data_IF_932337298210
#
_entry.id   IF_932337298210
#
_cell.length_a   1.000
_cell.length_b   1.000
_cell.length_c   1.000
_cell.angle_alpha   90.00
_cell.angle_beta   90.00
_cell.angle_gamma   90.00
#
_symmetry.space_group_name_H-M   'P 1'
#
loop_
_entity.id
_entity.type
_entity.pdbx_description
1 polymer ?
#
# COMPACT_ATOMS: atom_id res chain seq x y z
N UNK A 1 16.29 -11.76 16.99
CA UNK A 1 17.28 -11.39 15.50
C UNK A 1 16.58 -9.46 15.88
N UNK A 2 17.69 -8.96 15.65
CA UNK A 2 17.24 -7.45 16.07
C UNK A 2 16.25 -7.13 14.51
N UNK A 3 15.49 -5.88 14.63
CA UNK A 3 14.56 -5.38 13.64
C UNK A 3 15.28 -3.98 13.16
N UNK A 4 15.54 -4.50 11.64
CA UNK A 4 15.73 -3.95 10.52
C UNK A 4 15.12 -2.94 9.32
N UNK A 5 15.30 -2.00 9.36
CA UNK A 5 14.49 -1.84 7.72
C UNK A 5 14.90 -2.44 6.58
N UNK A 6 13.67 -2.59 6.04
CA UNK A 6 14.28 -3.75 4.74
C UNK A 6 13.01 -2.97 3.59
N UNK A 7 13.84 -3.49 2.62
CA UNK A 7 13.18 -3.07 1.13
C UNK A 7 13.14 -4.51 0.37
N UNK A 8 11.38 -4.46 0.63
CA UNK A 8 10.37 -5.86 0.25
C UNK A 8 10.57 -5.66 -1.67
N UNK A 9 10.09 -4.55 -2.33
CA UNK A 9 9.84 -4.13 -3.10
C UNK A 9 10.52 -2.88 -3.68
N UNK A 10 11.79 -2.98 -4.75
CA UNK A 10 12.63 -2.24 -5.18
C UNK A 10 12.04 -2.11 -7.11
N UNK A 11 11.99 -1.46 -8.06
CA UNK A 11 12.09 -1.33 -9.00
C UNK A 11 11.14 -1.81 -9.82
N UNK A 12 9.89 -2.59 -9.15
CA UNK A 12 9.00 -3.73 -9.51
C UNK A 12 9.34 -4.99 -8.97
N UNK A 13 10.96 -5.40 -9.08
CA UNK A 13 11.27 -6.33 -8.21
C UNK A 13 11.00 -6.79 -6.68
N UNK A 14 10.74 -8.14 -5.89
CA UNK A 14 10.46 -8.27 -5.17
C UNK A 14 12.13 -8.61 -4.58
N UNK A 15 12.43 -7.79 -3.54
CA UNK A 15 14.20 -8.40 -3.14
C UNK A 15 14.21 -8.74 -1.95
N UNK A 16 13.06 -8.76 -1.13
CA UNK A 16 13.22 -9.25 0.18
C UNK A 16 12.02 -10.15 0.30
N UNK A 17 11.49 -11.31 1.00
CA UNK A 17 10.37 -11.50 1.82
C UNK A 17 10.46 -11.65 3.33
N UNK A 18 9.11 -11.10 3.73
CA UNK A 18 8.84 -11.42 5.59
C UNK A 18 8.95 -12.65 5.97
N UNK A 19 10.15 -13.25 6.98
CA UNK A 19 10.92 -14.42 7.25
C UNK A 19 10.45 -15.02 8.91
N UNK A 20 10.66 -16.09 9.13
CA UNK A 20 11.10 -16.61 9.71
C UNK A 20 12.58 -17.61 10.19
N UNK A 21 12.51 -18.26 11.32
CA UNK A 21 13.81 -19.26 10.99
C UNK A 21 13.90 -20.10 10.22
N UNK A 22 12.23 -20.65 10.03
CA UNK A 22 12.07 -21.76 8.85
C UNK A 22 11.94 -21.85 8.01
N UNK A 23 11.68 -20.80 7.28
CA UNK A 23 11.25 -20.06 5.84
C UNK A 23 12.54 -19.37 5.12
N UNK A 24 13.62 -18.75 6.04
CA UNK A 24 14.79 -18.16 5.64
C UNK A 24 15.70 -19.40 5.84
N UNK A 25 15.54 -20.64 6.55
CA UNK A 25 16.04 -21.85 6.32
C UNK A 25 16.54 -22.63 4.64
N UNK A 26 14.75 -22.70 4.63
CA UNK A 26 14.32 -22.87 3.07
C UNK A 26 14.42 -22.53 1.85
N UNK A 27 14.81 -21.40 1.89
CA UNK A 27 15.16 -20.02 0.95
C UNK A 27 16.82 -19.92 0.89
N UNK A 28 17.56 -20.55 1.91
CA UNK A 28 19.09 -20.62 1.62
C UNK A 28 19.27 -18.99 2.02
N UNK A 29 18.19 -17.99 2.97
CA UNK A 29 18.68 -16.69 3.03
C UNK A 29 18.47 -16.51 4.78
N UNK A 30 19.32 -14.90 4.96
CA UNK A 30 19.72 -15.01 6.67
C UNK A 30 18.28 -14.64 6.94
N UNK A 31 17.82 -14.33 8.62
CA UNK A 31 16.60 -14.08 8.66
C UNK A 31 16.80 -12.95 9.10
N UNK A 32 15.39 -12.63 7.88
CA UNK A 32 15.32 -10.77 9.07
C UNK A 32 14.67 -10.76 9.95
N UNK A 33 14.33 -11.54 10.96
CA UNK A 33 13.34 -11.02 12.34
C UNK A 33 12.12 -10.66 11.99
N UNK A 34 10.76 -11.27 10.84
CA UNK A 34 9.88 -10.69 10.60
C UNK A 34 8.74 -11.22 11.42
N UNK A 35 9.31 -12.49 11.75
CA UNK A 35 8.36 -13.12 13.31
C UNK A 35 7.91 -12.03 14.29
N UNK A 36 6.83 -12.83 14.76
CA UNK A 36 6.58 -12.22 16.14
C UNK A 36 4.92 -12.99 16.30
N UNK A 37 5.00 -12.87 17.80
CA UNK A 37 3.29 -13.38 18.18
C UNK A 37 2.44 -11.81 18.54
N UNK A 38 1.45 -12.05 19.01
CA UNK A 38 0.72 -10.99 19.43
C UNK A 38 0.39 -11.17 20.91
N UNK A 39 0.81 -12.29 21.26
CA UNK A 39 1.18 -12.35 23.14
C UNK A 39 1.78 -13.61 23.47
N UNK A 40 2.23 -13.66 24.79
CA UNK A 40 3.02 -14.80 25.10
C UNK A 40 2.81 -15.63 25.20
N UNK A 41 1.96 -16.21 25.16
CA UNK A 41 0.96 -17.47 25.03
C UNK A 41 0.23 -17.87 23.34
N UNK A 42 0.85 -17.47 22.49
CA UNK A 42 0.77 -17.56 21.01
C UNK A 42 2.02 -17.93 19.96
N UNK A 43 1.99 -18.59 19.17
CA UNK A 43 2.89 -19.02 18.03
C UNK A 43 3.61 -17.71 17.53
N UNK A 44 5.19 -17.07 17.47
CA UNK A 44 5.70 -16.15 16.70
C UNK A 44 5.10 -16.70 15.40
N UNK A 45 4.24 -16.19 14.85
CA UNK A 45 4.20 -16.04 12.76
C UNK A 45 5.16 -15.16 11.94
N UNK A 46 5.06 -15.23 10.60
CA UNK A 46 5.55 -13.89 9.80
C UNK A 46 4.70 -13.04 9.98
N UNK A 47 5.04 -12.22 10.42
CA UNK A 47 4.06 -10.69 10.35
C UNK A 47 4.78 -9.46 10.10
N UNK A 48 3.53 -8.84 9.20
CA UNK A 48 3.86 -7.30 8.80
C UNK A 48 4.26 -6.46 10.10
N UNK A 49 5.21 -5.57 10.02
CA UNK A 49 5.46 -3.71 10.71
C UNK A 49 4.42 -3.09 9.65
N UNK A 50 5.20 -1.83 10.28
CA UNK A 50 5.04 -0.67 9.60
C UNK A 50 5.84 -0.67 8.25
N UNK A 51 4.62 -0.74 7.52
CA UNK A 51 5.03 -0.83 5.88
C UNK A 51 4.35 0.44 5.13
N UNK A 52 5.09 1.01 4.17
CA UNK A 52 4.74 1.87 3.62
C UNK A 52 5.65 1.78 1.79
N UNK A 53 5.38 2.96 1.48
CA UNK A 53 5.84 3.37 0.10
C UNK A 53 6.65 4.45 0.24
N UNK A 54 8.26 4.09 0.07
CA UNK A 54 8.90 5.62 0.19
C UNK A 54 9.12 6.58 -0.49
N UNK A 55 8.65 7.50 0.35
CA UNK A 55 8.70 9.13 -0.74
C UNK A 55 9.80 9.57 -1.88
N UNK A 56 8.75 9.74 -2.79
CA UNK A 56 9.35 10.60 -3.77
C UNK A 56 10.18 12.02 -3.60
N UNK A 57 10.17 13.00 -4.66
CA UNK A 57 10.40 14.15 -4.84
C UNK A 57 9.17 15.54 -4.75
N UNK A 58 8.64 14.76 -5.07
CA UNK A 58 7.62 15.66 -5.90
C UNK A 58 6.41 16.15 -4.77
N UNK A 59 5.37 17.94 -4.50
CA UNK A 59 4.87 17.90 -3.41
C UNK A 59 3.32 17.62 -4.67
N UNK A 60 2.22 17.84 -3.53
CA UNK A 60 1.10 17.23 -3.98
C UNK A 60 0.64 18.00 -5.25
N UNK A 61 0.71 19.33 -5.29
CA UNK A 61 0.23 20.45 -6.32
C UNK A 61 1.66 20.24 -7.83
N UNK A 62 2.35 19.55 -7.37
CA UNK A 62 2.83 19.58 -8.68
C UNK A 62 2.70 17.89 -9.72
N UNK A 63 2.35 17.01 -9.03
CA UNK A 63 1.44 15.81 -8.75
C UNK A 63 0.44 16.16 -9.42
N UNK A 64 -0.40 17.02 -9.13
CA UNK A 64 -1.70 17.82 -9.84
C UNK A 64 -1.61 18.13 -11.30
N UNK A 65 -0.76 19.04 -11.45
CA UNK A 65 -0.10 19.88 -12.39
C UNK A 65 0.39 18.94 -13.68
N UNK A 66 0.52 17.45 -13.48
CA UNK A 66 1.25 16.32 -14.43
C UNK A 66 0.02 16.12 -15.47
N UNK A 67 -1.72 16.06 -14.16
CA UNK A 67 -2.83 15.35 -14.43
C UNK A 67 -3.11 16.00 -15.75
N UNK A 68 -3.93 16.04 -16.92
CA UNK A 68 -4.60 16.81 -17.91
C UNK A 68 -6.17 16.31 -17.37
N UNK A 69 -6.49 14.93 -17.26
CA UNK A 69 -7.45 14.39 -16.75
C UNK A 69 -7.31 13.43 -15.36
N UNK A 70 -8.50 13.70 -14.41
CA UNK A 70 -8.00 12.48 -13.30
C UNK A 70 -8.79 12.62 -12.71
N UNK A 71 -8.60 12.16 -11.71
CA UNK A 71 -9.35 12.13 -10.08
C UNK A 71 -8.37 11.69 -8.66
N UNK A 72 -8.19 12.91 -8.00
CA UNK A 72 -7.97 13.04 -6.98
C UNK A 72 -8.22 12.39 -6.27
N UNK A 73 -7.81 10.96 -5.45
CA UNK A 73 -8.45 10.24 -4.24
C UNK A 73 -7.90 10.75 -2.82
N UNK A 74 -8.49 11.55 -2.15
CA UNK A 74 -8.22 12.42 -0.97
C UNK A 74 -8.25 11.09 0.15
N UNK A 75 -9.18 10.25 0.31
CA UNK A 75 -9.71 9.71 1.75
C UNK A 75 -10.53 8.02 0.53
N UNK A 76 -10.95 7.03 1.10
CA UNK A 76 -11.23 6.26 0.47
C UNK A 76 -12.83 5.73 1.72
N UNK A 77 -13.71 5.30 1.47
CA UNK A 77 -14.90 4.61 2.46
C UNK A 77 -14.72 3.13 2.40
N UNK A 78 -14.47 2.37 1.16
CA UNK A 78 -14.27 1.15 1.26
C UNK A 78 -13.04 0.67 0.43
N UNK A 79 -12.39 -0.17 1.13
CA UNK A 79 -11.29 -0.63 0.71
C UNK A 79 -11.74 -2.50 0.52
N UNK A 80 -11.30 -3.74 -0.66
CA UNK A 80 -11.54 -4.70 -0.89
C UNK A 80 -10.44 -5.42 -1.60
N UNK A 81 -10.08 -6.78 -0.93
CA UNK A 81 -9.06 -7.31 -1.94
C UNK A 81 -9.31 -8.71 -1.58
N UNK A 82 -9.46 -9.47 -2.99
CA UNK A 82 -9.40 -11.25 -3.14
C UNK A 82 -8.09 -11.47 -2.26
N UNK A 83 -8.53 -13.15 -1.89
CA UNK A 83 -8.06 -13.95 -0.92
C UNK A 83 -7.01 -14.45 -1.75
N UNK A 84 -6.13 -14.36 -2.85
CA UNK A 84 -5.43 -14.03 -3.78
C UNK A 84 -4.14 -13.19 -3.60
N UNK A 85 -4.86 -11.99 -3.11
CA UNK A 85 -4.14 -10.43 -3.22
C UNK A 85 -4.37 -9.88 -4.62
N UNK A 86 -4.96 -10.07 -5.59
CA UNK A 86 -4.65 -9.17 -6.73
C UNK A 86 -5.55 -8.75 -6.97
N UNK A 87 -6.91 -8.97 -6.61
CA UNK A 87 -7.77 -7.86 -7.44
C UNK A 87 -8.01 -6.78 -6.33
N UNK A 88 -8.12 -5.85 -6.40
CA UNK A 88 -8.42 -4.42 -5.48
C UNK A 88 -9.42 -3.61 -5.92
N UNK A 89 -10.63 -3.87 -5.18
CA UNK A 89 -11.17 -2.86 -5.73
C UNK A 89 -11.49 -0.90 -4.31
N UNK A 90 -11.40 0.00 -4.36
CA UNK A 90 -11.32 1.10 -4.11
C UNK A 90 -12.10 1.80 -4.01
N UNK A 91 -13.10 2.50 -3.30
CA UNK A 91 -14.39 3.28 -3.37
C UNK A 91 -14.19 4.47 -2.77
N UNK A 92 -13.55 6.01 -3.12
CA UNK A 92 -13.66 7.21 -2.82
C UNK A 92 -14.32 7.68 -1.87
N UNK A 93 -14.24 8.28 -0.71
CA UNK A 93 -15.01 9.19 -0.05
C UNK A 93 -14.88 10.39 -0.37
N UNK A 94 -13.67 11.10 -0.22
CA UNK A 94 -13.16 12.28 -0.64
C UNK A 94 -12.22 12.38 -2.13
N UNK A 95 -13.15 12.84 -2.88
CA UNK A 95 -12.40 12.75 -4.44
C UNK A 95 -12.57 13.82 -4.97
N UNK A 96 -12.19 14.29 -5.60
CA UNK A 96 -11.61 15.49 -6.55
C UNK A 96 -11.95 15.17 -8.49
N UNK A 97 -11.96 16.09 -9.28
CA UNK A 97 -11.82 15.69 -10.53
C UNK A 97 -10.25 16.55 -10.71
N UNK A 98 -9.96 16.19 -11.21
CA UNK A 98 -8.30 16.72 -12.04
C UNK A 98 -9.16 17.16 -13.37
N UNK A 99 -8.76 18.91 -13.88
CA UNK A 99 -8.77 19.10 -15.59
C UNK A 99 -7.52 19.99 -15.32
N UNK A 100 -7.10 19.68 -16.82
CA UNK A 100 -5.89 20.54 -16.92
C UNK A 100 -5.00 21.37 -15.76
N UNK A 101 -4.01 19.60 -15.42
CA UNK A 101 -3.93 20.37 -13.68
C UNK A 101 -4.47 21.34 -12.25
N UNK A 102 -5.76 21.52 -12.58
CA UNK A 102 -6.22 22.21 -10.77
C UNK A 102 -7.29 21.24 -10.90
N UNK A 103 -7.47 21.07 -9.04
CA UNK A 103 -8.87 20.20 -8.67
C UNK A 103 -9.89 21.10 -8.82
N UNK A 104 -10.86 20.37 -9.44
CA UNK A 104 -12.06 20.78 -9.48
C UNK A 104 -13.43 20.48 -9.03
N UNK A 105 -14.20 20.06 -8.70
CA UNK A 105 -15.46 20.09 -8.59
C UNK A 105 -15.45 18.19 -7.31
N UNK A 106 -15.75 18.25 -6.41
CA UNK A 106 -16.23 16.64 -5.70
C UNK A 106 -16.73 15.98 -6.55
N UNK A 107 -16.72 14.42 -6.66
CA UNK A 107 -16.61 13.44 -7.54
C UNK A 107 -17.88 12.34 -6.46
N UNK A 108 -18.73 12.34 -6.65
CA UNK A 108 -19.48 11.01 -5.57
C UNK A 108 -18.86 9.88 -5.96
N UNK A 109 -17.91 9.31 -5.12
CA UNK A 109 -17.95 7.49 -4.78
C UNK A 109 -17.14 7.14 -6.14
N UNK A 110 -16.19 7.30 -6.60
CA UNK A 110 -15.34 7.49 -7.66
C UNK A 110 -14.71 5.72 -7.27
N UNK A 111 -15.00 4.64 -8.57
CA UNK A 111 -14.20 3.72 -7.79
C UNK A 111 -13.41 3.06 -9.20
N UNK A 112 -11.73 2.82 -8.18
CA UNK A 112 -10.68 2.65 -8.95
C UNK A 112 -10.75 0.64 -8.52
N UNK A 113 -11.28 -0.16 -9.76
CA UNK A 113 -10.89 -1.57 -9.87
C UNK A 113 -9.61 -2.13 -10.80
N UNK A 114 -8.44 -2.92 -9.96
CA UNK A 114 -7.10 -2.80 -10.50
C UNK A 114 -6.71 -3.70 -9.89
N UNK A 115 -5.55 -4.62 -10.28
CA UNK A 115 -4.86 -5.98 -9.72
C UNK A 115 -3.76 -5.02 -8.91
N UNK A 116 -3.03 -5.95 -8.45
CA UNK A 116 -1.83 -5.43 -7.40
C UNK A 116 -0.65 -5.42 -8.73
N UNK A 117 -0.55 -5.97 -9.29
CA UNK A 117 0.70 -5.53 -10.26
C UNK A 117 0.38 -4.26 -11.29
N UNK A 118 -1.00 -4.44 -11.92
CA UNK A 118 -0.85 -3.06 -12.83
C UNK A 118 -1.56 -1.59 -11.89
N UNK A 119 -1.57 -1.99 -10.46
CA UNK A 119 -1.49 -0.71 -9.18
C UNK A 119 -0.05 -0.29 -9.16
N UNK A 120 0.85 -1.21 -8.94
CA UNK A 120 2.66 -0.86 -8.63
C UNK A 120 3.15 -0.45 -10.11
N UNK A 121 2.61 -1.10 -11.38
CA UNK A 121 3.18 -1.03 -12.56
C UNK A 121 2.70 0.74 -13.12
N UNK A 122 1.24 1.33 -12.68
CA UNK A 122 0.96 2.42 -12.81
C UNK A 122 1.18 3.84 -12.58
N UNK A 123 2.18 3.46 -11.40
CA UNK A 123 2.62 4.38 -10.22
C UNK A 123 4.18 5.13 -11.57
N UNK A 124 3.80 6.75 -11.51
CA UNK A 124 4.82 7.40 -12.55
C UNK A 124 5.86 8.57 -11.78
N UNK A 125 4.77 8.96 -10.52
CA UNK A 125 5.58 9.84 -9.35
C UNK A 125 5.14 9.56 -8.57
N UNK A 126 5.68 10.03 -6.96
CA UNK A 126 5.52 10.26 -5.82
C UNK A 126 5.64 11.53 -5.18
N UNK A 127 4.83 12.09 -4.48
CA UNK A 127 5.02 12.82 -3.26
C UNK A 127 6.19 12.25 -2.01
N UNK A 128 6.42 13.93 -1.46
CA UNK A 128 8.13 14.12 -0.87
C UNK A 128 7.36 13.81 0.68
N UNK A 129 5.81 13.36 0.67
CA UNK A 129 5.40 13.67 2.51
C UNK A 129 4.42 12.40 2.29
N UNK A 130 5.14 11.98 3.16
CA UNK A 130 4.63 10.33 3.69
C UNK A 130 3.60 10.38 4.79
N UNK A 131 2.51 10.20 5.03
CA UNK A 131 1.28 10.03 5.92
C UNK A 131 1.44 8.72 5.94
N UNK A 132 1.00 8.05 7.55
CA UNK A 132 0.46 6.97 8.03
C UNK A 132 -0.77 6.97 8.48
N UNK A 133 -1.48 5.77 8.65
CA UNK A 133 -2.79 5.18 9.33
C UNK A 133 -2.59 4.12 9.89
N UNK A 134 -3.06 4.12 11.10
CA UNK A 134 -3.19 2.83 11.84
C UNK A 134 -3.95 1.79 11.51
N UNK A 135 -3.60 0.71 11.61
CA UNK A 135 -4.14 -0.37 10.67
C UNK A 135 -3.89 -1.91 11.55
N UNK A 136 -4.67 -3.20 11.41
CA UNK A 136 -4.33 -4.28 12.16
C UNK A 136 -4.18 -5.51 11.24
N UNK A 137 -2.92 -6.28 11.13
CA UNK A 137 -2.48 -7.00 10.18
C UNK A 137 -3.53 -8.22 11.37
N UNK A 138 -4.19 -8.90 10.37
CA UNK A 138 -4.60 -10.31 11.09
C UNK A 138 -4.03 -11.50 9.91
N UNK A 139 -3.54 -12.36 10.95
CA UNK A 139 -3.01 -13.62 10.53
C UNK A 139 -2.72 -14.86 11.41
N UNK A 140 -3.43 -16.40 10.35
CA UNK A 140 -3.14 -17.07 11.84
C UNK A 140 -4.36 -17.51 11.58
N UNK A 141 -4.53 -19.09 12.37
CA UNK A 141 -5.65 -19.56 13.17
C UNK A 141 -5.24 -20.22 14.06
N UNK A 142 -5.69 -19.95 15.33
CA UNK A 142 -6.61 -18.78 15.26
C UNK A 142 -6.12 -17.72 15.21
N UNK A 143 -6.74 -16.35 14.50
CA UNK A 143 -6.41 -15.20 14.29
C UNK A 143 -5.62 -14.47 14.99
N UNK A 144 -4.70 -13.92 14.53
CA UNK A 144 -3.94 -12.53 15.57
C UNK A 144 -3.67 -11.23 14.77
N UNK A 145 -4.09 -10.56 15.72
CA UNK A 145 -4.25 -9.22 15.23
C UNK A 145 -3.37 -8.64 16.21
N UNK A 146 -2.29 -8.12 14.69
CA UNK A 146 -1.21 -7.44 15.57
C UNK A 146 -1.22 -5.87 15.11
N UNK A 147 -1.43 -4.44 15.87
CA UNK A 147 -1.25 -3.05 15.73
C UNK A 147 -0.07 -2.99 14.49
N UNK A 148 -0.61 -2.58 13.77
CA UNK A 148 0.66 -1.62 12.38
C UNK A 148 0.47 -0.50 11.67
N UNK A 149 1.36 0.66 11.40
CA UNK A 149 1.10 1.29 10.66
C UNK A 149 1.52 1.35 9.16
N UNK A 150 0.60 1.63 8.32
CA UNK A 150 0.86 1.74 6.71
C UNK A 150 0.58 3.37 6.18
N UNK A 151 1.41 3.16 5.34
CA UNK A 151 1.39 4.55 4.40
C UNK A 151 2.16 5.12 3.42
N UNK A 152 2.21 5.77 2.81
CA UNK A 152 2.75 6.52 1.72
C UNK A 152 2.35 7.77 1.30
N UNK A 153 2.91 8.47 0.43
CA UNK A 153 3.19 9.69 0.08
C UNK A 153 2.01 9.88 -0.87
N UNK A 154 1.49 11.24 -1.35
CA UNK A 154 0.54 11.12 -2.47
C UNK A 154 1.19 10.13 -3.34
N UNK A 155 0.67 9.57 -4.48
CA UNK A 155 0.96 8.60 -5.69
C UNK A 155 0.42 8.72 -7.31
N UNK A 156 1.24 9.34 -8.17
CA UNK A 156 0.30 9.54 -9.83
C UNK A 156 0.64 8.29 -9.77
N UNK A 157 -0.65 7.97 -10.15
CA UNK A 157 -1.33 6.54 -11.30
C UNK A 157 -1.52 7.06 -12.56
N UNK A 158 -0.75 6.74 -13.67
CA UNK A 158 -0.86 6.94 -14.95
C UNK A 158 -1.63 5.37 -15.96
N UNK A 159 -2.57 6.22 -16.56
CA UNK A 159 -3.10 4.70 -17.34
C UNK A 159 -4.22 4.29 -16.55
N UNK A 160 -4.75 4.54 -15.35
CA UNK A 160 -5.59 3.48 -14.78
C UNK A 160 -7.49 3.91 -15.32
N UNK A 161 -7.84 3.37 -15.43
CA UNK A 161 -9.76 2.82 -15.48
C UNK A 161 -10.30 3.72 -14.09
N UNK A 162 -11.36 4.32 -13.98
CA UNK A 162 -12.10 4.87 -12.81
C UNK A 162 -13.36 4.98 -13.46
N UNK A 163 -13.94 3.67 -12.54
CA UNK A 163 -15.65 3.62 -12.83
C UNK A 163 -16.48 4.47 -11.57
N UNK A 164 -18.23 4.31 -11.48
CA UNK A 164 -18.66 4.74 -10.63
C UNK A 164 -19.43 3.98 -10.17
N UNK A 165 -19.90 4.26 -8.82
CA UNK A 165 -20.81 3.47 -7.72
C UNK A 165 -21.68 3.34 -8.37
#
# INVERSE_FOLDING_TARGET
>A
VRAVKRRLIVDGEITEFLQNRSTAAELGVKNNGSARSVDFNREPIIRMSNTFVEPGDHTVEELIKEVRHGIYFKSFTEWNIDDKRLNQRYVGLEAYRIENGQLGTLVKAPVLEITTPALWGSVRARGKTVAFESATCGKGDPMQGIPVWTGGPDTLLGGVRIGSR
#
